data_IF_192521785044
#
_entry.id   IF_192521785044
#
_cell.length_a   1.000
_cell.length_b   1.000
_cell.length_c   1.000
_cell.angle_alpha   90.00
_cell.angle_beta   90.00
_cell.angle_gamma   90.00
#
_symmetry.space_group_name_H-M   'P 1'
#
loop_
_entity.id
_entity.type
_entity.pdbx_description
1 polymer ?
#
# COMPACT_ATOMS: atom_id res chain seq x y z
N UNK A 1 -31.34 -6.26 9.23
CA UNK A 1 -31.18 -6.56 10.75
C UNK A 1 -30.43 -4.84 11.06
N UNK A 2 -30.89 -3.67 12.12
CA UNK A 2 -29.86 -2.89 12.30
C UNK A 2 -28.18 -3.31 12.58
N UNK A 3 -27.64 -2.84 12.75
CA UNK A 3 -26.56 -3.07 13.37
C UNK A 3 -26.45 -2.90 14.79
N UNK A 4 -25.56 -3.42 15.53
CA UNK A 4 -25.16 -3.41 16.94
C UNK A 4 -24.61 -2.00 17.22
N UNK A 5 -24.85 -1.99 18.71
CA UNK A 5 -24.07 -0.72 19.39
C UNK A 5 -22.35 -0.95 18.48
N UNK A 6 -21.76 -2.58 18.68
CA UNK A 6 -20.50 -2.59 18.97
C UNK A 6 -20.12 -2.83 17.66
N UNK A 7 -20.98 -3.25 16.71
CA UNK A 7 -20.71 -3.12 15.47
C UNK A 7 -20.11 -1.85 14.94
N UNK A 8 -20.86 -0.99 15.06
CA UNK A 8 -20.97 0.34 14.67
C UNK A 8 -19.77 0.84 15.42
N UNK A 9 -19.55 0.51 16.79
CA UNK A 9 -18.05 0.88 16.97
C UNK A 9 -16.68 0.25 16.49
N UNK A 10 -16.79 -0.74 16.21
CA UNK A 10 -15.40 -1.35 15.42
C UNK A 10 -15.38 -1.01 14.13
N UNK A 11 -16.76 -0.27 13.58
CA UNK A 11 -16.68 0.28 12.36
C UNK A 11 -15.93 1.61 12.65
N UNK A 12 -16.09 2.73 13.52
CA UNK A 12 -15.47 3.51 13.45
C UNK A 12 -13.99 3.60 13.63
N UNK A 13 -13.45 2.48 14.80
CA UNK A 13 -12.12 2.35 14.85
C UNK A 13 -11.48 1.96 13.72
N UNK A 14 -11.60 0.76 12.75
CA UNK A 14 -11.46 0.46 11.74
C UNK A 14 -11.06 1.70 10.54
N UNK A 15 -12.28 2.76 10.25
CA UNK A 15 -12.52 4.02 9.80
C UNK A 15 -11.17 4.83 10.04
N UNK A 16 -10.97 5.35 10.87
CA UNK A 16 -10.21 5.88 11.96
C UNK A 16 -8.68 5.30 11.68
N UNK A 17 -8.39 4.40 11.85
CA UNK A 17 -7.35 3.44 11.17
C UNK A 17 -6.49 3.72 9.97
N UNK A 18 -7.92 3.24 9.07
CA UNK A 18 -7.68 3.34 7.67
C UNK A 18 -7.56 4.86 6.87
N UNK A 19 -7.85 6.11 7.74
CA UNK A 19 -7.65 7.89 7.71
C UNK A 19 -6.28 7.77 8.11
N UNK A 20 -5.93 6.99 8.96
CA UNK A 20 -4.37 7.72 9.43
C UNK A 20 -3.70 5.97 9.88
N UNK A 21 -3.15 5.66 8.43
CA UNK A 21 -2.55 3.72 9.11
C UNK A 21 -1.53 3.98 10.31
N UNK A 22 -0.57 4.98 10.00
CA UNK A 22 0.84 5.17 10.38
C UNK A 22 0.40 5.86 11.97
N UNK A 23 -0.54 5.72 12.68
CA UNK A 23 -1.26 6.49 14.21
C UNK A 23 -1.11 5.10 14.55
N UNK A 24 0.15 4.66 15.33
CA UNK A 24 0.02 2.96 16.55
C UNK A 24 -0.86 3.07 17.76
N UNK A 25 -0.85 4.36 17.90
CA UNK A 25 -1.97 5.34 19.13
C UNK A 25 -3.63 4.63 18.69
N UNK A 26 -3.88 4.70 17.96
CA UNK A 26 -5.25 4.37 17.51
C UNK A 26 -5.04 2.78 17.29
N UNK A 27 -4.64 2.06 16.75
CA UNK A 27 -4.07 0.65 16.29
C UNK A 27 -4.41 0.23 18.23
N UNK A 28 -3.39 0.60 19.08
CA UNK A 28 -3.44 0.16 20.46
C UNK A 28 -5.09 0.36 20.76
N UNK A 29 -5.25 1.39 20.92
CA UNK A 29 -6.82 1.64 21.55
C UNK A 29 -7.83 0.46 21.12
N UNK A 30 -7.77 0.34 19.29
CA UNK A 30 -8.69 -0.50 18.76
C UNK A 30 -8.54 -2.00 19.28
N UNK A 31 -7.08 -2.69 19.74
CA UNK A 31 -6.52 -3.68 20.02
C UNK A 31 -7.09 -3.92 21.66
N UNK A 32 -7.29 -2.88 23.08
CA UNK A 32 -7.72 -2.65 23.75
C UNK A 32 -9.49 -2.97 23.54
N UNK A 33 -10.09 -2.04 22.57
CA UNK A 33 -11.37 -2.11 22.99
C UNK A 33 -11.49 -3.76 22.47
N UNK A 34 -10.87 -4.12 21.31
CA UNK A 34 -11.53 -5.67 20.63
C UNK A 34 -11.09 -7.01 22.23
N UNK A 35 -9.99 -6.71 23.06
CA UNK A 35 -9.71 -7.30 24.38
C UNK A 35 -10.83 -7.51 24.90
N UNK A 36 -11.60 -6.20 25.81
CA UNK A 36 -12.55 -6.20 26.62
C UNK A 36 -13.79 -6.77 25.37
N UNK A 37 -14.13 -7.15 24.26
CA UNK A 37 -15.31 -6.52 23.79
C UNK A 37 -15.78 -8.10 22.67
N UNK A 38 -14.45 -8.98 22.39
CA UNK A 38 -14.15 -10.19 21.33
C UNK A 38 -13.08 -10.80 21.89
N UNK A 39 -13.08 -11.15 23.19
CA UNK A 39 -11.78 -11.63 23.62
C UNK A 39 -11.15 -13.01 23.03
N UNK A 40 -12.46 -13.69 22.57
CA UNK A 40 -11.86 -14.54 21.73
C UNK A 40 -11.24 -14.40 19.92
N UNK A 41 -10.95 -12.90 19.69
CA UNK A 41 -10.00 -12.77 19.24
C UNK A 41 -8.54 -12.42 19.70
N UNK A 42 -8.10 -13.42 20.60
CA UNK A 42 -6.96 -12.89 21.40
C UNK A 42 -5.51 -12.74 20.44
N UNK A 43 -5.84 -13.88 19.23
CA UNK A 43 -4.16 -13.49 18.73
C UNK A 43 -4.44 -12.62 17.60
N UNK A 44 -5.58 -11.67 17.29
CA UNK A 44 -5.29 -10.00 16.58
C UNK A 44 -4.71 -9.06 17.77
N UNK A 45 -5.20 -9.04 19.38
CA UNK A 45 -4.81 -8.09 20.02
C UNK A 45 -3.38 -8.44 20.33
N UNK A 46 -2.82 -10.04 20.99
CA UNK A 46 -1.50 -10.49 20.65
C UNK A 46 -0.27 -9.84 19.60
N UNK A 47 -0.85 -9.81 17.79
CA UNK A 47 -0.15 -9.34 17.16
C UNK A 47 -0.27 -7.78 17.21
N UNK A 48 -1.09 -7.07 17.45
CA UNK A 48 -1.50 -5.24 17.26
C UNK A 48 -0.17 -5.33 18.48
N UNK A 49 -0.28 -5.61 19.73
CA UNK A 49 0.46 -5.17 20.74
C UNK A 49 2.02 -5.79 21.11
N UNK A 50 2.14 -6.97 20.05
CA UNK A 50 3.54 -7.07 19.95
C UNK A 50 4.57 -6.51 19.13
N UNK A 51 3.47 -5.24 18.60
CA UNK A 51 4.40 -5.02 16.95
C UNK A 51 5.56 -5.83 16.43
N UNK A 52 5.13 -6.91 16.14
CA UNK A 52 5.61 -7.92 15.97
C UNK A 52 6.29 -7.71 14.42
N UNK A 53 7.38 -7.79 14.41
CA UNK A 53 8.23 -8.08 12.80
C UNK A 53 7.33 -9.24 11.89
N UNK A 54 7.33 -10.40 12.77
CA UNK A 54 6.57 -11.20 11.93
C UNK A 54 5.18 -10.75 10.90
N UNK A 55 5.40 -11.35 9.71
CA UNK A 55 4.75 -10.70 8.70
C UNK A 55 4.00 -12.01 8.19
N UNK A 56 2.60 -12.01 8.84
CA UNK A 56 1.63 -13.16 8.23
C UNK A 56 1.16 -13.19 7.39
N UNK A 57 1.36 -14.13 6.13
CA UNK A 57 -0.04 -14.35 5.34
C UNK A 57 -1.54 -14.65 5.00
N UNK A 58 -2.08 -13.69 4.78
CA UNK A 58 -3.33 -14.36 4.57
C UNK A 58 -3.88 -14.52 3.17
N UNK A 59 -4.90 -15.49 2.76
CA UNK A 59 -5.14 -14.93 1.90
C UNK A 59 -6.69 -14.18 1.84
N UNK A 60 -6.57 -12.79 1.18
CA UNK A 60 -8.10 -11.82 0.68
C UNK A 60 -8.25 -12.56 -0.66
N UNK A 61 -10.23 -12.58 -0.38
CA UNK A 61 -10.80 -13.21 -1.66
C UNK A 61 -11.60 -11.95 -1.57
N UNK A 62 -11.17 -12.05 -3.31
CA UNK A 62 -12.45 -10.78 -3.31
C UNK A 62 -13.28 -11.18 -4.84
N UNK A 63 -14.73 -11.52 -5.09
CA UNK A 63 -15.59 -12.46 -5.61
C UNK A 63 -14.83 -14.12 -5.64
N UNK A 64 -14.65 -14.20 -7.22
CA UNK A 64 -13.70 -15.61 -7.39
C UNK A 64 -11.76 -15.63 -7.00
N UNK A 65 -11.28 -14.53 -7.17
CA UNK A 65 -9.99 -13.88 -6.69
C UNK A 65 -9.14 -14.19 -5.64
N UNK A 66 -8.20 -14.82 -5.52
CA UNK A 66 -7.47 -15.08 -4.07
C UNK A 66 -5.95 -14.22 -4.53
N UNK A 67 -5.69 -13.20 -3.29
CA UNK A 67 -4.83 -12.43 -3.37
C UNK A 67 -3.88 -12.19 -1.92
N UNK A 68 -2.55 -12.57 -2.11
CA UNK A 68 -1.73 -12.76 -1.06
C UNK A 68 -1.98 -11.15 -0.39
N UNK A 69 -2.38 -11.29 0.69
CA UNK A 69 -2.42 -10.00 2.12
C UNK A 69 -1.17 -10.46 3.14
N UNK A 70 -0.39 -9.36 3.82
CA UNK A 70 0.73 -9.20 4.65
C UNK A 70 -0.20 -8.63 5.85
N UNK A 71 -0.53 -9.36 7.17
CA UNK A 71 -0.77 -8.07 8.38
C UNK A 71 0.77 -7.96 9.40
N UNK A 72 0.95 -6.91 9.47
CA UNK A 72 1.79 -6.35 10.30
C UNK A 72 0.60 -5.28 11.51
N UNK A 73 1.45 -5.94 12.59
CA UNK A 73 0.79 -5.50 14.07
C UNK A 73 -0.83 -5.98 13.63
N UNK A 74 -1.02 -7.23 13.28
CA UNK A 74 -2.59 -7.85 13.31
C UNK A 74 -3.60 -6.84 12.15
N UNK A 75 -2.52 -6.20 11.58
CA UNK A 75 -3.81 -5.22 9.97
C UNK A 75 -2.94 -5.59 9.51
N UNK A 76 -3.60 -5.84 7.79
CA UNK A 76 -3.50 -5.77 6.65
C UNK A 76 -3.07 -4.50 5.86
N UNK A 77 -1.74 -4.59 6.10
CA UNK A 77 -0.46 -3.20 5.68
C UNK A 77 0.43 -3.65 4.60
N UNK A 78 0.39 -4.47 3.93
CA UNK A 78 0.84 -5.04 2.62
C UNK A 78 -0.02 -5.85 1.76
N UNK A 79 0.20 -5.33 0.33
CA UNK A 79 -0.55 -5.92 -0.59
C UNK A 79 0.40 -6.44 -1.82
N UNK A 80 0.37 -7.85 -2.19
CA UNK A 80 1.06 -8.30 -3.17
C UNK A 80 -0.18 -8.97 -4.37
N UNK A 81 -0.02 -8.37 -5.21
CA UNK A 81 -1.05 -8.59 -6.36
C UNK A 81 -0.31 -8.10 -8.07
N UNK A 82 -0.96 -8.56 -9.16
CA UNK A 82 -1.10 -7.95 -10.47
C UNK A 82 -1.79 -6.99 -10.69
N UNK A 83 -0.62 -6.04 -11.21
CA UNK A 83 -1.79 -4.30 -11.76
C UNK A 83 -2.63 -4.37 -12.36
N UNK A 84 -3.26 -5.49 -13.36
CA UNK A 84 -4.17 -5.38 -13.28
C UNK A 84 -5.56 -5.58 -12.54
N UNK A 85 -5.33 -6.67 -11.92
CA UNK A 85 -6.14 -7.16 -10.99
C UNK A 85 -6.16 -5.96 -9.64
N UNK A 86 -4.82 -5.00 -9.29
CA UNK A 86 -4.84 -4.41 -8.69
C UNK A 86 -5.66 -2.80 -9.22
N UNK A 87 -5.56 -2.58 -10.05
CA UNK A 87 -6.29 -1.71 -10.64
C UNK A 87 -7.96 -1.43 -10.78
N UNK A 88 -8.25 -3.10 -11.04
CA UNK A 88 -9.51 -3.60 -10.59
C UNK A 88 -10.24 -3.30 -9.32
N UNK A 89 -9.24 -3.76 -8.04
CA UNK A 89 -9.86 -3.62 -6.91
C UNK A 89 -9.48 -3.06 -5.87
N UNK A 90 -8.60 -2.17 -6.25
CA UNK A 90 -7.83 -1.01 -5.23
C UNK A 90 -8.70 -0.47 -4.73
N UNK A 91 -10.06 0.22 -5.31
CA UNK A 91 -11.09 0.54 -4.35
C UNK A 91 -11.78 0.03 -3.27
N UNK A 92 -12.12 -1.44 -3.24
CA UNK A 92 -13.03 -2.40 -2.68
C UNK A 92 -11.53 -2.78 -1.39
N UNK A 93 -10.72 -3.16 -1.83
CA UNK A 93 -9.57 -3.44 -1.10
C UNK A 93 -9.45 -2.12 0.16
N UNK A 94 -8.99 -0.97 -0.36
CA UNK A 94 -8.36 0.49 0.34
C UNK A 94 -10.14 0.54 1.27
N UNK A 95 -10.99 -0.12 0.90
CA UNK A 95 -12.03 0.19 1.80
C UNK A 95 -12.41 -0.43 3.10
N UNK A 96 -11.40 -1.27 2.84
CA UNK A 96 -11.80 -2.77 3.77
C UNK A 96 -9.90 -2.74 4.90
N UNK A 97 -8.74 -2.37 4.12
CA UNK A 97 -8.29 -2.57 4.79
C UNK A 97 -6.72 -1.05 4.61
N UNK A 98 -6.14 -1.08 6.06
CA UNK A 98 -5.31 -0.08 6.15
C UNK A 98 -4.25 -0.09 5.06
N UNK A 99 -4.21 -0.40 4.35
CA UNK A 99 -2.85 -0.55 3.17
C UNK A 99 -1.59 0.51 2.78
N UNK A 100 -0.73 0.17 3.59
CA UNK A 100 0.62 1.28 3.47
C UNK A 100 1.71 1.15 2.53
N UNK A 101 1.79 -0.23 1.80
CA UNK A 101 2.38 -0.72 1.05
C UNK A 101 1.90 -1.60 -0.49
N UNK A 102 2.07 -1.49 -1.23
CA UNK A 102 1.55 -2.42 -2.35
C UNK A 102 3.16 -3.00 -3.17
N UNK A 103 3.03 -3.97 -3.49
CA UNK A 103 3.67 -4.77 -4.74
C UNK A 103 3.16 -5.40 -5.48
N UNK A 104 3.40 -4.83 -7.23
CA UNK A 104 2.84 -4.90 -8.53
C UNK A 104 3.72 -6.01 -8.76
N UNK A 105 3.60 -7.59 -8.73
CA UNK A 105 4.63 -9.05 -9.13
C UNK A 105 4.95 -8.84 -10.50
N UNK A 106 4.06 -8.24 -11.12
CA UNK A 106 4.25 -8.16 -12.23
C UNK A 106 5.03 -7.23 -12.63
N UNK A 107 5.39 -5.84 -11.95
CA UNK A 107 6.21 -4.91 -12.59
C UNK A 107 7.56 -5.13 -12.07
N UNK A 108 8.45 -4.59 -12.84
CA UNK A 108 10.25 -4.58 -12.69
C UNK A 108 10.77 -2.91 -13.15
N UNK A 109 10.97 -1.98 -12.53
CA UNK A 109 11.76 -0.58 -13.17
C UNK A 109 13.10 -1.18 -14.16
N UNK A 110 12.42 -0.32 -15.35
CA UNK A 110 13.50 -0.37 -16.39
C UNK A 110 14.87 0.23 -15.52
N UNK A 111 15.62 -0.82 -15.79
CA UNK A 111 17.60 -0.39 -15.73
C UNK A 111 17.39 0.37 -16.96
N UNK A 112 17.70 1.66 -16.67
CA UNK A 112 18.73 3.13 -17.83
C UNK A 112 19.96 2.13 -18.27
N UNK A 113 20.16 1.99 -19.38
CA UNK A 113 21.08 1.56 -20.59
C UNK A 113 21.86 2.14 -20.73
N UNK A 114 21.23 3.46 -21.17
CA UNK A 114 21.66 5.11 -21.48
C UNK A 114 22.72 5.06 -20.41
N UNK A 115 24.78 5.17 -21.18
CA UNK A 115 25.29 5.42 -20.01
C UNK A 115 24.80 7.05 -20.15
N UNK A 116 24.31 7.13 -19.09
CA UNK A 116 24.65 8.56 -18.15
C UNK A 116 25.88 9.07 -17.95
N UNK A 117 26.26 10.23 -17.98
CA UNK A 117 27.46 10.89 -17.45
C UNK A 117 27.90 10.30 -16.25
N UNK A 118 27.70 10.16 -15.21
CA UNK A 118 27.82 9.42 -14.29
C UNK A 118 28.00 7.85 -13.76
N UNK A 119 28.09 7.33 -15.27
CA UNK A 119 28.05 5.63 -15.23
C UNK A 119 27.24 5.13 -13.94
N UNK A 120 26.24 5.20 -13.18
CA UNK A 120 25.70 5.04 -12.45
C UNK A 120 24.26 4.14 -13.22
N UNK A 121 23.82 3.18 -12.85
CA UNK A 121 22.87 2.62 -13.41
C UNK A 121 21.17 3.79 -12.84
N UNK A 122 20.33 3.66 -13.32
CA UNK A 122 18.76 4.52 -12.69
C UNK A 122 18.37 3.41 -13.25
N UNK A 123 17.24 3.22 -12.41
CA UNK A 123 15.60 2.89 -12.45
C UNK A 123 14.18 3.56 -12.76
N UNK A 124 14.25 2.81 -13.54
CA UNK A 124 12.73 3.92 -14.33
C UNK A 124 11.15 3.64 -14.69
N UNK A 125 10.20 3.76 -14.22
CA UNK A 125 8.84 3.42 -14.60
C UNK A 125 8.41 4.22 -16.16
N UNK A 126 7.70 3.58 -16.85
CA UNK A 126 7.37 4.22 -18.19
C UNK A 126 5.42 4.04 -17.95
N UNK A 127 5.13 5.26 -18.54
CA UNK A 127 3.87 4.83 -19.10
C UNK A 127 3.17 5.24 -20.31
N UNK A 128 3.76 4.76 -21.44
CA UNK A 128 3.81 4.81 -22.73
C UNK A 128 4.07 2.95 -23.23
N UNK A 129 5.03 3.04 -23.06
CA UNK A 129 5.56 1.52 -23.96
C UNK A 129 4.59 0.17 -23.25
N UNK A 130 3.25 -0.07 -23.45
CA UNK A 130 2.92 -1.15 -23.31
C UNK A 130 2.96 -2.11 -23.73
N UNK A 131 3.00 -3.49 -22.64
CA UNK A 131 3.77 -4.58 -22.71
C UNK A 131 5.00 -5.29 -21.96
N UNK A 132 5.80 -3.87 -21.32
CA UNK A 132 7.38 -3.97 -20.86
C UNK A 132 6.82 -4.36 -19.18
N UNK A 133 7.57 -4.94 -18.63
CA UNK A 133 6.98 -5.23 -17.17
C UNK A 133 7.33 -3.58 -16.43
N UNK A 134 8.18 -2.45 -17.05
CA UNK A 134 8.13 -1.03 -16.42
C UNK A 134 7.03 -0.44 -16.64
N UNK A 135 5.93 -0.55 -17.83
CA UNK A 135 4.91 0.06 -18.00
C UNK A 135 4.28 -0.19 -16.86
N UNK A 136 3.62 1.01 -16.48
CA UNK A 136 2.82 1.63 -15.28
C UNK A 136 1.65 2.55 -15.87
N UNK A 137 0.01 2.18 -15.56
CA UNK A 137 -0.75 2.76 -16.24
C UNK A 137 -0.54 4.56 -15.32
N UNK A 138 -1.40 5.58 -16.68
CA UNK A 138 -0.53 6.79 -16.51
C UNK A 138 -1.73 7.22 -15.21
N UNK A 139 -2.83 6.86 -14.17
CA UNK A 139 -3.35 7.04 -12.96
C UNK A 139 -2.38 7.16 -11.77
N UNK A 140 -1.63 5.64 -12.05
CA UNK A 140 -0.20 5.52 -11.12
C UNK A 140 0.74 6.70 -11.12
N UNK A 141 1.26 6.37 -12.51
CA UNK A 141 2.35 7.48 -12.91
C UNK A 141 2.28 8.35 -12.49
N UNK A 142 1.13 9.20 -12.70
CA UNK A 142 1.18 10.57 -12.47
C UNK A 142 1.27 11.20 -10.82
N UNK A 143 0.71 9.80 -10.22
CA UNK A 143 1.05 9.77 -8.70
C UNK A 143 2.34 9.86 -8.07
N UNK A 144 3.35 9.55 -9.28
CA UNK A 144 4.80 8.79 -8.55
C UNK A 144 5.44 10.74 -8.02
N UNK A 145 5.63 10.05 -6.89
CA UNK A 145 6.95 10.76 -6.64
C UNK A 145 8.17 11.43 -7.08
N UNK A 146 7.88 12.44 -7.74
CA UNK A 146 9.22 12.74 -9.04
C UNK A 146 9.73 13.11 -8.56
N UNK A 147 11.17 13.10 -8.71
CA UNK A 147 12.98 13.51 -8.17
C UNK A 147 12.47 14.82 -8.81
N UNK A 148 12.98 15.96 -7.96
CA UNK A 148 13.50 17.27 -8.06
C UNK A 148 14.39 17.64 -9.39
N UNK A 149 14.28 17.97 -10.41
CA UNK A 149 14.88 18.76 -11.16
C UNK A 149 13.78 17.51 -12.72
N UNK A 150 12.87 16.75 -12.52
CA UNK A 150 12.35 15.74 -13.46
C UNK A 150 11.53 17.33 -14.46
N UNK A 151 12.13 17.10 -15.76
CA UNK A 151 10.68 17.38 -16.91
C UNK A 151 9.77 16.40 -17.47
N UNK A 152 8.81 16.78 -17.87
CA UNK A 152 7.69 15.90 -18.01
C UNK A 152 8.07 14.74 -19.59
N UNK A 153 8.75 15.44 -20.23
CA UNK A 153 9.51 14.47 -21.34
C UNK A 153 10.29 13.82 -21.02
N UNK A 154 10.80 13.07 -19.82
CA UNK A 154 11.69 12.45 -19.54
C UNK A 154 11.08 11.41 -18.20
N UNK A 155 11.65 9.69 -18.27
CA UNK A 155 11.38 9.04 -17.81
C UNK A 155 11.79 9.31 -16.14
N UNK A 156 10.79 9.18 -14.95
CA UNK A 156 11.53 9.43 -13.62
C UNK A 156 12.17 8.23 -13.54
N UNK A 157 13.34 8.76 -13.03
CA UNK A 157 14.65 7.59 -13.03
C UNK A 157 15.32 7.94 -11.52
N UNK A 158 15.15 6.80 -11.27
CA UNK A 158 15.71 6.90 -9.19
C UNK A 158 17.22 6.42 -9.23
N UNK A 159 18.14 6.73 -8.24
CA UNK A 159 18.96 5.81 -8.36
C UNK A 159 18.71 5.14 -7.53
N UNK A 160 18.22 3.96 -7.51
CA UNK A 160 18.19 2.60 -6.73
C UNK A 160 16.82 1.98 -7.63
N UNK A 161 16.98 0.84 -7.71
CA UNK A 161 15.56 0.02 -8.07
C UNK A 161 14.91 0.02 -6.55
N UNK A 162 15.37 -0.11 -5.37
CA UNK A 162 14.97 -0.17 -3.83
C UNK A 162 13.84 1.53 -3.93
N UNK A 163 14.37 2.17 -4.50
CA UNK A 163 13.96 3.59 -4.02
C UNK A 163 12.87 3.75 -5.77
N UNK A 164 13.01 3.42 -6.50
CA UNK A 164 11.61 3.05 -7.75
C UNK A 164 10.36 2.39 -7.11
N UNK A 165 10.63 1.32 -7.03
CA UNK A 165 9.94 0.15 -6.29
C UNK A 165 8.91 0.83 -4.98
N UNK A 166 10.15 1.50 -4.07
CA UNK A 166 9.24 2.53 -3.14
C UNK A 166 8.29 3.49 -3.60
N UNK A 167 9.07 4.34 -4.48
CA UNK A 167 8.07 5.32 -5.26
C UNK A 167 6.70 4.75 -6.10
N UNK A 168 6.72 3.59 -6.67
CA UNK A 168 5.65 2.73 -7.08
C UNK A 168 4.60 2.22 -5.94
N UNK A 169 5.34 1.69 -5.02
CA UNK A 169 4.05 1.25 -3.90
C UNK A 169 3.62 2.58 -3.15
N UNK A 170 4.17 3.95 -3.26
CA UNK A 170 3.20 5.21 -2.97
C UNK A 170 2.65 5.68 -3.86
N UNK A 171 2.68 5.44 -4.90
CA UNK A 171 1.84 6.26 -6.04
C UNK A 171 0.64 5.02 -6.25
N UNK A 172 0.81 3.62 -5.55
CA UNK A 172 -0.50 2.65 -5.88
C UNK A 172 -0.74 2.85 -4.74
N UNK A 173 -0.56 2.89 -3.56
CA UNK A 173 -1.17 3.41 -2.39
C UNK A 173 -2.24 4.67 -2.45
N UNK A 174 -1.63 5.98 -3.06
CA UNK A 174 -2.18 7.17 -2.87
C UNK A 174 -3.05 6.99 -3.65
N UNK A 175 -3.49 6.19 -5.40
CA UNK A 175 -4.03 5.86 -5.96
C UNK A 175 -5.15 5.43 -5.14
N UNK A 176 -4.95 4.24 -4.52
CA UNK A 176 -6.33 3.00 -4.12
C UNK A 176 -6.71 4.32 -3.15
N UNK A 177 -6.09 4.55 -2.03
CA UNK A 177 -7.01 6.24 -1.00
C UNK A 177 -7.92 6.86 -1.58
N UNK A 178 -7.07 7.51 -3.13
CA UNK A 178 -8.29 8.37 -3.71
C UNK A 178 -9.37 7.47 -4.63
N UNK A 179 -9.85 6.38 -4.71
CA UNK A 179 -10.20 5.31 -5.28
C UNK A 179 -11.48 5.36 -4.08
N UNK A 180 -11.02 5.14 -3.06
CA UNK A 180 -11.55 4.96 -1.46
C UNK A 180 -12.35 6.15 -0.71
N UNK A 181 -11.84 7.51 -1.08
CA UNK A 181 -12.20 8.84 -0.96
C UNK A 181 -11.13 9.20 0.56
N UNK A 182 -9.87 8.34 0.60
CA UNK A 182 -9.58 8.73 1.73
C UNK A 182 -8.81 9.56 1.59
N UNK A 183 -7.90 10.01 3.24
CA UNK A 183 -7.25 11.50 2.97
C UNK A 183 -5.87 11.37 2.26
N UNK A 184 -4.87 11.54 1.84
CA UNK A 184 -3.36 11.33 1.17
C UNK A 184 -2.96 10.89 2.76
N UNK A 185 -1.93 10.30 2.45
CA UNK A 185 -0.96 10.10 3.84
C UNK A 185 0.11 10.86 3.58
N UNK A 186 0.18 11.41 5.39
CA UNK A 186 1.54 11.90 5.49
C UNK A 186 2.51 10.63 5.95
N UNK A 187 2.88 10.34 4.92
CA UNK A 187 4.63 9.27 4.85
C UNK A 187 5.31 10.01 5.66
N UNK A 188 6.06 8.67 6.36
CA UNK A 188 6.74 9.00 7.40
C UNK A 188 8.37 9.37 6.79
N UNK A 189 9.05 10.71 7.31
CA UNK A 189 10.01 10.70 6.76
C UNK A 189 11.17 9.80 6.92
N UNK A 190 11.47 8.82 5.49
CA UNK A 190 12.29 8.15 5.55
C UNK A 190 13.27 7.97 4.45
N UNK A 191 14.55 8.02 5.03
CA UNK A 191 15.69 8.41 3.81
C UNK A 191 15.79 8.05 2.75
N UNK A 192 14.82 8.59 1.50
CA UNK A 192 15.27 8.03 0.20
C UNK A 192 16.32 8.68 -0.43
#
# INVERSE_FOLDING_TARGET
MNPTQQEIDRAAFIRKIRENPFDETRRLIFADWLEEHQPEQTNWIRQIRACSEEVFEQDLVLGDQRFMIQLRNGMCCELSMECDDFMKHAKQIFELYPIIQVTLIDKTPAADRFEHERGEPRFGWDATSVGYSCFIPNEIFELMDKPPGWVRTDYPFFDSKKIAIAALSRACVEYGREQAGLPKLEWPKVDL
#
